data_IF_933916234312
#
_entry.id   IF_933916234312
#
_cell.length_a   1.000
_cell.length_b   1.000
_cell.length_c   1.000
_cell.angle_alpha   90.00
_cell.angle_beta   90.00
_cell.angle_gamma   90.00
#
_symmetry.space_group_name_H-M   'P 1'
#
loop_
_entity.id
_entity.type
_entity.pdbx_description
1 polymer ?
#
# COMPACT_ATOMS: atom_id res chain seq x y z
N UNK A 1 -3.30 -18.65 9.78
CA UNK A 1 -2.93 -19.65 8.78
C UNK A 1 -3.37 -18.81 7.37
N UNK A 2 -4.29 -18.07 7.06
CA UNK A 2 -4.82 -17.68 5.64
C UNK A 2 -4.05 -16.93 5.03
N UNK A 3 -2.88 -15.95 5.20
CA UNK A 3 -2.32 -15.21 5.62
C UNK A 3 -0.94 -15.92 4.87
N UNK A 4 -0.66 -16.78 5.12
CA UNK A 4 0.53 -17.40 4.71
C UNK A 4 0.52 -18.77 3.68
N UNK A 5 -1.05 -18.87 3.05
CA UNK A 5 -1.44 -19.97 2.59
C UNK A 5 -1.02 -19.00 1.18
N UNK A 6 -1.13 -17.99 0.93
CA UNK A 6 -0.83 -16.95 -0.29
C UNK A 6 0.81 -16.84 -0.44
N UNK A 7 1.54 -17.77 -1.13
CA UNK A 7 2.64 -17.95 -1.94
C UNK A 7 3.94 -17.34 -1.62
N UNK A 8 3.14 -16.02 -2.59
CA UNK A 8 3.92 -14.38 -2.45
C UNK A 8 4.30 -13.95 -1.11
N UNK A 9 4.26 -14.23 -0.01
CA UNK A 9 4.04 -13.61 1.49
C UNK A 9 5.27 -14.80 2.05
N UNK A 10 5.44 -15.62 1.26
CA UNK A 10 6.65 -16.69 1.89
C UNK A 10 8.01 -16.16 1.17
N UNK A 11 7.84 -14.99 0.12
CA UNK A 11 9.13 -14.05 -0.24
C UNK A 11 9.34 -13.03 0.44
N UNK A 12 10.35 -12.17 0.26
CA UNK A 12 10.58 -11.14 0.17
C UNK A 12 10.25 -9.97 -1.10
N UNK A 13 9.00 -8.89 -0.49
CA UNK A 13 8.62 -8.67 -1.97
C UNK A 13 9.51 -7.50 -2.56
N UNK A 14 10.94 -6.84 -2.25
CA UNK A 14 11.63 -6.18 -2.46
C UNK A 14 12.21 -6.85 -3.76
N UNK A 15 12.94 -7.95 -3.24
CA UNK A 15 14.11 -8.28 -3.18
C UNK A 15 13.96 -10.46 -3.60
N UNK A 16 12.88 -10.76 -3.56
CA UNK A 16 12.21 -12.60 -3.85
C UNK A 16 13.06 -13.21 -2.96
N UNK A 17 13.74 -12.82 -2.20
CA UNK A 17 14.58 -13.60 -1.38
C UNK A 17 13.57 -14.28 -0.44
N UNK A 18 14.08 -15.99 -0.07
CA UNK A 18 12.77 -16.49 0.74
C UNK A 18 12.83 -16.42 2.16
N UNK A 19 12.16 -16.95 2.89
CA UNK A 19 11.70 -16.76 4.17
C UNK A 19 11.69 -15.16 4.94
N UNK A 20 10.87 -14.23 4.26
CA UNK A 20 10.62 -12.84 5.13
C UNK A 20 10.42 -13.16 6.63
N UNK A 21 11.48 -12.76 7.11
CA UNK A 21 11.35 -12.22 8.98
C UNK A 21 10.93 -11.02 9.36
N UNK A 22 10.55 -10.02 8.64
CA UNK A 22 9.90 -8.79 8.98
C UNK A 22 9.06 -8.35 8.18
N UNK A 23 8.12 -7.86 8.29
CA UNK A 23 6.81 -7.05 7.66
C UNK A 23 6.73 -5.38 7.72
N UNK A 24 6.67 -5.03 6.57
CA UNK A 24 6.30 -3.42 6.76
C UNK A 24 4.87 -3.10 6.68
N UNK A 25 4.20 -3.09 7.81
CA UNK A 25 3.02 -2.87 8.30
C UNK A 25 1.98 -2.56 7.17
N UNK A 26 2.17 -1.15 7.06
CA UNK A 26 1.51 -0.15 6.89
C UNK A 26 1.82 -0.39 5.19
N UNK A 27 2.55 -0.89 4.51
CA UNK A 27 2.37 -1.26 2.76
C UNK A 27 2.09 -2.56 2.88
N UNK A 28 1.59 -3.41 3.65
CA UNK A 28 1.11 -5.10 4.39
C UNK A 28 1.89 -5.59 2.76
N UNK A 29 3.35 -5.53 3.33
CA UNK A 29 4.10 -6.72 2.95
C UNK A 29 5.57 -7.15 3.22
N UNK A 30 5.69 -8.32 3.09
CA UNK A 30 6.69 -9.17 3.50
C UNK A 30 8.02 -9.04 3.28
N UNK A 31 8.54 -8.56 3.98
CA UNK A 31 9.98 -8.47 3.52
C UNK A 31 11.33 -9.16 4.48
N UNK A 32 12.87 -9.32 3.54
CA UNK A 32 13.99 -10.35 4.52
C UNK A 32 14.36 -9.07 5.49
N UNK A 33 15.52 -9.81 5.70
CA UNK A 33 16.15 -8.90 6.59
C UNK A 33 17.14 -7.41 6.59
N UNK A 34 17.73 -8.15 5.21
CA UNK A 34 18.26 -7.32 4.24
C UNK A 34 17.36 -5.91 4.28
N UNK A 35 16.35 -6.02 3.27
CA UNK A 35 15.37 -5.08 3.14
C UNK A 35 14.89 -4.56 4.45
N UNK A 36 14.36 -5.15 5.44
CA UNK A 36 13.81 -4.25 6.56
C UNK A 36 15.37 -3.26 6.77
N UNK A 37 16.18 -3.46 6.63
CA UNK A 37 17.52 -2.45 6.80
C UNK A 37 16.89 -1.41 6.51
N UNK A 38 16.90 -1.22 5.26
CA UNK A 38 16.44 0.09 3.84
C UNK A 38 14.29 0.55 4.37
N UNK A 39 13.96 -0.29 5.04
CA UNK A 39 13.36 0.22 5.19
C UNK A 39 12.96 1.22 6.41
N UNK A 40 13.73 0.63 7.36
CA UNK A 40 14.02 1.40 9.00
C UNK A 40 15.17 2.54 8.41
N UNK A 41 15.47 3.12 7.44
CA UNK A 41 15.42 4.60 6.42
C UNK A 41 14.36 5.39 5.77
N UNK A 42 13.63 4.96 5.75
CA UNK A 42 12.25 5.46 5.54
C UNK A 42 11.41 6.04 6.93
N UNK A 43 10.40 6.75 6.49
CA UNK A 43 9.85 7.87 7.96
C UNK A 43 8.61 6.30 7.90
N UNK A 44 7.93 6.48 9.45
CA UNK A 44 7.52 5.42 10.16
C UNK A 44 6.25 5.26 9.31
N UNK A 45 5.35 6.76 9.19
CA UNK A 45 3.92 6.99 8.25
C UNK A 45 4.32 6.28 6.51
N UNK A 46 5.86 6.52 6.12
CA UNK A 46 5.96 5.42 4.47
C UNK A 46 6.48 3.92 5.20
N UNK A 47 7.22 3.97 6.00
CA UNK A 47 7.18 1.93 6.03
C UNK A 47 7.10 2.29 7.91
N UNK A 48 6.22 1.63 8.50
CA UNK A 48 6.76 1.03 9.67
C UNK A 48 7.09 -1.15 9.39
N UNK A 49 8.04 -0.74 9.97
CA UNK A 49 8.92 -2.24 9.81
C UNK A 49 8.95 -2.88 11.11
N UNK A 50 7.85 -4.09 11.27
CA UNK A 50 8.05 -4.89 12.61
C UNK A 50 8.08 -6.51 11.96
N UNK A 51 8.62 -7.19 12.99
CA UNK A 51 8.89 -8.94 12.95
C UNK A 51 8.08 -9.23 12.77
N UNK A 52 8.22 -10.33 12.02
CA UNK A 52 6.94 -11.24 11.50
C UNK A 52 7.08 -12.18 12.38
N UNK A 53 5.86 -11.68 13.19
CA UNK A 53 4.99 -12.87 14.33
C UNK A 53 4.01 -12.98 14.36
N UNK A 54 3.22 -13.38 13.46
CA UNK A 54 1.41 -13.30 13.32
C UNK A 54 0.60 -13.94 14.48
N UNK A 55 1.24 -14.71 15.47
CA UNK A 55 0.68 -14.68 16.83
C UNK A 55 1.05 -13.54 17.68
N UNK A 56 2.20 -12.67 17.54
CA UNK A 56 1.76 -11.13 18.11
C UNK A 56 1.05 -10.04 17.82
N UNK A 57 0.64 -10.24 16.58
CA UNK A 57 -0.08 -8.86 16.08
C UNK A 57 -1.43 -8.77 16.38
N UNK A 58 -2.05 -7.94 16.80
CA UNK A 58 -3.61 -7.38 16.84
C UNK A 58 -3.86 -7.58 15.65
N UNK A 59 -5.45 -7.66 15.86
CA UNK A 59 -6.32 -7.92 15.36
C UNK A 59 -6.54 -6.76 13.66
N UNK A 60 -5.85 -5.54 13.90
CA UNK A 60 -6.03 -4.39 13.35
C UNK A 60 -5.17 -4.78 12.05
N UNK A 61 -3.65 -5.64 12.55
CA UNK A 61 -2.52 -5.53 11.97
C UNK A 61 -2.69 -6.71 11.39
N UNK A 62 -3.52 -7.81 11.66
CA UNK A 62 -3.56 -9.44 10.42
C UNK A 62 -4.62 -8.70 9.82
N UNK A 63 -5.45 -7.72 9.67
CA UNK A 63 -5.99 -6.79 8.59
C UNK A 63 -5.66 -6.27 7.61
N UNK A 64 -4.52 -5.53 8.33
CA UNK A 64 -3.84 -5.27 6.89
C UNK A 64 -2.95 -6.14 6.13
N UNK A 65 -2.93 -7.11 6.78
CA UNK A 65 -1.94 -8.33 5.98
C UNK A 65 -2.78 -9.23 5.59
N UNK A 66 -4.04 -9.21 5.51
CA UNK A 66 -5.26 -10.30 4.81
C UNK A 66 -5.97 -9.12 3.92
N UNK A 67 -5.99 -7.72 3.93
CA UNK A 67 -6.40 -6.46 2.63
C UNK A 67 -5.02 -6.70 1.91
N UNK A 68 -4.14 -6.58 2.06
CA UNK A 68 -2.68 -6.30 1.53
C UNK A 68 -2.35 -7.47 1.16
N UNK A 69 -1.05 -7.79 1.68
CA UNK A 69 0.00 -8.53 1.14
C UNK A 69 0.78 -8.50 0.31
N UNK A 70 1.65 -9.21 0.06
CA UNK A 70 2.89 -9.29 -0.98
C UNK A 70 2.06 -9.52 -2.47
N UNK A 71 0.94 -10.05 -2.63
CA UNK A 71 0.13 -10.40 -4.06
C UNK A 71 -0.60 -9.11 -4.39
N UNK A 72 -1.45 -8.97 -3.31
CA UNK A 72 -2.38 -7.57 -3.85
C UNK A 72 -1.34 -6.24 -4.15
N UNK A 73 -0.02 -5.84 -2.84
CA UNK A 73 0.81 -4.98 -3.39
C UNK A 73 1.21 -4.63 -4.73
N UNK A 74 1.83 -6.06 -5.47
CA UNK A 74 1.88 -6.17 -6.58
C UNK A 74 0.88 -5.94 -8.01
N UNK A 75 0.05 -6.73 -7.90
CA UNK A 75 -0.83 -6.42 -8.25
C UNK A 75 -1.88 -4.69 -8.79
N UNK A 76 -1.74 -3.71 -7.45
CA UNK A 76 -1.65 -2.50 -7.62
C UNK A 76 -0.41 -1.65 -8.06
N UNK A 77 0.40 -1.90 -7.81
CA UNK A 77 1.83 -1.41 -8.61
C UNK A 77 1.69 -1.90 -10.36
N UNK A 78 1.57 -3.00 -10.24
CA UNK A 78 1.22 -3.96 -11.75
C UNK A 78 -0.13 -3.19 -13.07
N UNK A 79 -0.93 -3.04 -12.18
CA UNK A 79 -1.73 -2.62 -12.90
C UNK A 79 -2.41 -1.11 -12.89
N UNK A 80 -2.56 -0.75 -11.78
CA UNK A 80 -2.49 0.61 -11.06
C UNK A 80 -1.42 1.93 -11.72
N UNK A 81 -0.65 1.28 -11.35
CA UNK A 81 1.05 2.08 -11.43
C UNK A 81 2.15 1.28 -12.04
N UNK A 82 1.93 1.01 -13.22
CA UNK A 82 3.15 -0.21 -13.91
C UNK A 82 4.71 0.62 -13.42
N UNK A 83 4.86 1.78 -13.73
CA UNK A 83 6.09 2.27 -13.46
C UNK A 83 6.94 2.17 -12.49
N UNK A 84 6.31 1.68 -11.24
CA UNK A 84 6.28 1.51 -9.87
C UNK A 84 7.28 0.03 -10.02
N UNK A 85 6.80 -0.59 -10.48
CA UNK A 85 7.88 -2.05 -10.35
C UNK A 85 9.22 -2.02 -10.62
N UNK A 86 9.44 -0.51 -11.91
CA UNK A 86 10.87 -0.15 -12.30
C UNK A 86 11.51 0.86 -11.57
N UNK A 87 11.18 0.85 -10.87
CA UNK A 87 11.90 2.17 -9.73
C UNK A 87 12.85 1.29 -8.29
N UNK A 88 13.43 1.95 -8.14
CA UNK A 88 14.32 1.45 -6.82
C UNK A 88 13.09 1.27 -5.37
N UNK A 89 12.79 0.32 -4.79
CA UNK A 89 12.23 -0.44 -4.06
C UNK A 89 11.67 1.46 -3.12
N UNK A 90 12.93 1.45 -2.14
CA UNK A 90 13.09 3.36 -1.59
C UNK A 90 12.58 4.52 -2.14
N UNK A 91 12.71 4.29 -3.56
CA UNK A 91 12.19 5.57 -4.35
C UNK A 91 10.87 5.16 -4.73
N UNK A 92 10.26 4.10 -4.83
CA UNK A 92 9.00 3.48 -4.86
C UNK A 92 7.74 3.97 -3.88
N UNK A 93 8.31 3.46 -3.06
CA UNK A 93 7.46 3.68 -1.35
C UNK A 93 7.47 5.27 -0.69
N UNK A 94 8.06 6.42 -1.38
CA UNK A 94 8.16 7.80 -1.21
C UNK A 94 7.18 7.95 -2.49
N UNK A 95 6.83 7.62 -3.26
CA UNK A 95 5.52 8.00 -4.21
C UNK A 95 4.09 8.25 -3.72
N UNK A 96 3.40 9.76 -4.45
CA UNK A 96 2.10 9.39 -4.06
C UNK A 96 0.92 8.63 -3.97
N UNK A 97 1.92 7.70 -5.43
CA UNK A 97 0.80 6.21 -5.70
C UNK A 97 1.12 5.13 -4.44
N UNK A 98 2.03 5.18 -3.76
CA UNK A 98 2.59 4.12 -2.34
C UNK A 98 1.63 4.96 -1.75
N UNK A 99 1.91 6.14 -1.39
CA UNK A 99 0.77 7.02 -0.64
C UNK A 99 -1.01 6.78 -0.50
N UNK A 100 -1.26 6.39 -1.46
CA UNK A 100 -2.40 6.50 -2.02
C UNK A 100 -2.92 5.08 -1.62
N UNK A 101 -1.90 4.25 -1.83
CA UNK A 101 -2.11 2.38 -1.51
C UNK A 101 -2.59 2.59 0.11
N UNK A 102 -1.19 2.64 0.47
CA UNK A 102 -1.17 2.72 2.40
C UNK A 102 -2.52 3.38 2.20
N UNK A 103 -2.96 4.86 2.02
CA UNK A 103 -4.45 5.39 2.74
C UNK A 103 -5.34 4.76 2.88
N UNK A 104 -5.76 4.00 1.28
CA UNK A 104 -6.57 2.97 0.94
C UNK A 104 -6.84 1.69 1.42
N UNK A 105 -5.86 1.70 2.29
CA UNK A 105 -5.65 0.07 3.44
C UNK A 105 -6.06 0.44 4.46
N UNK A 106 -5.63 1.94 5.07
CA UNK A 106 -6.03 2.50 6.32
C UNK A 106 -7.21 2.69 6.14
N UNK A 107 -8.25 3.39 5.22
CA UNK A 107 -9.33 3.84 5.08
C UNK A 107 -10.19 2.66 4.94
N UNK A 108 -10.11 1.19 4.38
CA UNK A 108 -10.74 0.04 4.32
C UNK A 108 -10.63 -0.49 5.80
N UNK A 109 -9.49 -0.22 6.38
CA UNK A 109 -9.68 -1.09 8.50
C UNK A 109 -9.90 -0.21 8.96
N UNK A 110 -9.90 1.16 8.93
CA UNK A 110 -9.89 1.85 10.21
C UNK A 110 -11.59 2.72 10.26
N UNK A 111 -11.84 2.38 9.04
CA UNK A 111 -12.86 3.94 7.82
C UNK A 111 -12.00 5.64 7.98
N UNK A 112 -13.11 6.70 7.74
CA UNK A 112 -12.30 7.65 7.95
C UNK A 112 -13.00 8.42 6.42
N UNK A 113 -12.11 9.24 5.69
CA UNK A 113 -12.35 10.00 4.43
C UNK A 113 -11.71 9.05 3.91
N UNK A 114 -12.33 8.89 2.06
CA UNK A 114 -12.26 8.49 1.24
C UNK A 114 -10.95 8.44 0.71
N UNK A 115 -9.25 7.94 0.51
CA UNK A 115 -8.54 8.66 -0.15
C UNK A 115 -9.20 8.85 -1.76
N UNK A 116 -8.30 10.14 -2.27
CA UNK A 116 -8.49 10.65 -3.85
C UNK A 116 -7.45 10.02 -4.74
N UNK A 117 -8.03 8.50 -5.78
CA UNK A 117 -6.93 8.30 -6.48
C UNK A 117 -5.95 9.42 -7.09
N UNK A 118 -4.37 9.54 -7.20
CA UNK A 118 -4.18 10.63 -7.78
C UNK A 118 -4.04 10.09 -9.38
N UNK A 119 -4.20 11.13 -10.33
CA UNK A 119 -3.82 11.18 -11.53
C UNK A 119 -2.49 10.48 -11.82
N UNK A 120 -2.29 9.90 -13.25
CA UNK A 120 -1.51 9.19 -13.34
C UNK A 120 0.08 9.90 -13.88
N UNK A 121 -0.34 11.40 -13.94
CA UNK A 121 0.91 12.06 -14.38
C UNK A 121 1.97 12.50 -12.91
N UNK A 122 0.97 12.82 -11.86
CA UNK A 122 1.75 12.71 -10.56
C UNK A 122 1.92 11.68 -9.46
N UNK A 123 1.12 10.69 -10.21
CA UNK A 123 1.31 9.50 -8.96
C UNK A 123 2.85 8.91 -8.56
N UNK A 124 3.83 8.77 -9.84
CA UNK A 124 5.00 8.83 -9.18
C UNK A 124 6.13 9.70 -9.04
N UNK A 125 5.82 11.25 -8.89
CA UNK A 125 6.52 11.85 -8.26
C UNK A 125 6.37 11.62 -6.38
N UNK A 126 7.05 11.81 -5.82
CA UNK A 126 7.78 12.15 -4.35
C UNK A 126 6.60 12.94 -3.48
N UNK A 127 6.22 12.35 -2.46
CA UNK A 127 5.41 12.54 -1.68
C UNK A 127 6.14 13.81 -0.69
N UNK A 128 7.23 14.64 -0.65
CA UNK A 128 8.11 15.69 -0.36
C UNK A 128 7.65 16.49 -1.13
N UNK A 129 7.24 16.29 -2.66
CA UNK A 129 6.60 17.38 -3.56
C UNK A 129 5.18 18.24 -3.90
N UNK A 130 5.05 17.26 -3.26
CA UNK A 130 3.50 17.81 -2.79
C UNK A 130 2.92 18.84 -2.35
N UNK A 131 3.72 19.64 -1.36
CA UNK A 131 3.30 21.34 -1.51
C UNK A 131 3.93 21.82 -3.14
N UNK A 132 4.64 21.80 -3.71
CA UNK A 132 4.89 22.60 -5.22
C UNK A 132 3.41 22.10 -6.30
N UNK A 133 2.90 21.09 -5.92
CA UNK A 133 1.65 20.07 -7.04
C UNK A 133 0.65 20.56 -6.44
N UNK A 134 0.03 20.56 -5.22
CA UNK A 134 -1.27 21.70 -4.83
C UNK A 134 -0.91 23.23 -5.28
N UNK A 135 0.08 23.70 -5.09
CA UNK A 135 -0.27 25.24 -5.99
C UNK A 135 -0.40 25.25 -7.37
N UNK A 136 0.54 23.88 -8.28
CA UNK A 136 -0.04 24.17 -9.40
C UNK A 136 -1.12 23.53 -9.71
N UNK A 137 -1.71 22.89 -9.26
CA UNK A 137 -3.22 22.28 -9.17
C UNK A 137 -4.20 23.44 -9.47
N UNK A 138 -4.11 24.31 -7.98
CA UNK A 138 -5.27 25.48 -7.56
C UNK A 138 -5.18 26.30 -8.78
N UNK A 139 -4.30 26.51 -9.51
CA UNK A 139 -4.50 27.96 -10.91
C UNK A 139 -4.67 27.28 -11.70
N UNK A 140 -5.22 25.52 -12.11
CA UNK A 140 -5.63 25.01 -13.54
C UNK A 140 -7.11 24.03 -13.37
N UNK A 141 -7.52 24.70 -11.91
CA UNK A 141 -9.23 23.58 -11.81
C UNK A 141 -10.13 24.50 -12.64
N UNK A 142 -10.22 24.72 -14.24
CA UNK A 142 -11.26 24.69 -14.85
C UNK A 142 -11.92 23.90 -15.95
N UNK A 143 -11.74 22.37 -15.80
CA UNK A 143 -11.93 21.19 -16.44
C UNK A 143 -12.26 20.06 -15.95
N UNK A 144 -13.42 19.34 -14.77
CA UNK A 144 -13.04 17.87 -14.53
C UNK A 144 -14.13 17.89 -15.25
N UNK A 145 -13.69 17.04 -16.25
CA UNK A 145 -14.80 15.57 -16.97
C UNK A 145 -14.79 14.64 -15.90
N UNK A 146 -16.00 14.29 -15.54
CA UNK A 146 -16.46 12.63 -14.50
C UNK A 146 -15.60 11.40 -15.61
N UNK A 147 -14.42 11.26 -15.05
CA UNK A 147 -13.73 9.91 -15.36
C UNK A 147 -14.79 8.92 -14.36
N UNK A 148 -15.03 7.90 -14.92
CA UNK A 148 -15.34 6.60 -13.89
C UNK A 148 -13.97 5.73 -13.53
N UNK A 149 -13.37 5.81 -12.23
CA UNK A 149 -12.58 5.39 -11.52
C UNK A 149 -12.81 4.29 -11.31
N UNK A 150 -12.96 3.26 -11.77
CA UNK A 150 -12.30 1.61 -10.92
C UNK A 150 -11.48 1.40 -10.02
N UNK A 151 -11.95 1.47 -8.33
CA UNK A 151 -11.31 1.47 -7.76
C UNK A 151 -10.84 0.25 -7.94
N UNK A 152 -9.22 0.47 -7.30
CA UNK A 152 -8.57 -1.07 -6.84
C UNK A 152 -8.82 -1.92 -5.50
N UNK A 153 -9.88 -1.17 -4.89
CA UNK A 153 -10.30 -1.89 -3.58
C UNK A 153 -11.21 -2.14 -3.73
N UNK A 154 -12.51 -1.52 -4.98
CA UNK A 154 -13.80 -1.78 -4.27
C UNK A 154 -14.24 -3.61 -4.20
N UNK A 155 -13.46 -4.24 -4.97
CA UNK A 155 -13.81 -6.12 -4.05
C UNK A 155 -13.83 -6.31 -2.72
N UNK A 156 -12.44 -5.27 -1.99
CA UNK A 156 -12.64 -5.41 -0.69
C UNK A 156 -13.21 -4.71 0.02
N UNK A 157 -14.09 -3.61 -0.40
CA UNK A 157 -15.15 -2.91 0.38
C UNK A 157 -16.46 -4.14 0.43
N UNK A 158 -16.79 -4.39 -0.41
CA UNK A 158 -17.71 -5.76 -0.24
C UNK A 158 -17.44 -6.56 0.61
N UNK A 159 -16.12 -6.91 1.21
CA UNK A 159 -16.00 -8.32 2.20
C UNK A 159 -16.05 -7.56 3.50
N UNK A 160 -15.47 -6.65 3.83
CA UNK A 160 -15.94 -5.56 5.09
C UNK A 160 -17.28 -5.69 5.20
N UNK A 161 -18.44 -5.65 4.70
CA UNK A 161 -19.88 -5.49 5.03
C UNK A 161 -19.92 -6.89 5.41
N UNK A 162 -19.66 -7.95 5.04
CA UNK A 162 -20.07 -9.50 5.21
C UNK A 162 -19.25 -9.86 6.70
N UNK A 163 -17.95 -9.00 6.85
CA UNK A 163 -17.40 -9.31 8.26
C UNK A 163 -17.80 -8.56 9.57
N UNK A 164 -18.46 -7.60 9.09
CA UNK A 164 -19.52 -6.82 10.68
C UNK A 164 -20.35 -7.13 11.18
N UNK A 165 -21.25 -8.61 10.04
CA UNK A 165 -22.51 -8.83 10.27
C UNK A 165 -22.61 -10.56 11.09
N UNK A 166 -21.49 -10.56 10.85
CA UNK A 166 -20.85 -12.25 11.55
C UNK A 166 -20.24 -12.18 12.54
N UNK A 167 -20.00 -11.44 13.39
CA UNK A 167 -19.52 -11.24 15.08
C UNK A 167 -20.68 -11.17 16.07
#
# INVERSE_FOLDING_TARGET
RLIMKEESNNKCFDCNNEKPEYISLNNACFICKTCFKNHKKLPLDISKPIKNNLRSLTLKELQYLFFGGNKKLLEFMKYEYPKLIKLNPLVAYKTIAMEYYRNSLKYLIEGGNKPQKPDIEYAYKSIDDKECINKNLLNNNNNAGNVITIDFFNDCYNYNDKFNHTI
#
